data_IF_359697170452
#
_entry.id   IF_359697170452
#
_cell.length_a   1.000
_cell.length_b   1.000
_cell.length_c   1.000
_cell.angle_alpha   90.00
_cell.angle_beta   90.00
_cell.angle_gamma   90.00
#
_symmetry.space_group_name_H-M   'P 1'
#
loop_
_entity.id
_entity.type
_entity.pdbx_description
1 polymer ?
#
# COMPACT_ATOMS: atom_id res chain seq x y z
N UNK A 1 -7.73 8.82 -12.97
CA UNK A 1 -8.66 8.79 -11.95
C UNK A 1 -9.53 7.12 -11.17
N UNK A 2 -10.12 6.99 -12.39
CA UNK A 2 -11.46 6.54 -12.36
C UNK A 2 -10.50 4.48 -12.33
N UNK A 3 -9.29 4.68 -12.98
CA UNK A 3 -8.13 3.22 -12.95
C UNK A 3 -7.99 2.62 -11.25
N UNK A 4 -7.82 3.78 -10.87
CA UNK A 4 -6.90 4.05 -9.14
C UNK A 4 -8.12 3.79 -8.30
N UNK A 5 -9.37 3.84 -8.31
CA UNK A 5 -10.32 3.87 -7.75
C UNK A 5 -11.24 2.57 -8.03
N UNK A 6 -10.65 1.89 -8.93
CA UNK A 6 -10.91 0.76 -9.37
C UNK A 6 -10.41 -0.53 -9.01
N UNK A 7 -8.53 -0.28 -8.37
CA UNK A 7 -8.05 -0.66 -7.79
C UNK A 7 -7.97 -0.88 -6.49
N UNK A 8 -8.35 0.16 -6.22
CA UNK A 8 -9.12 0.67 -4.18
C UNK A 8 -10.35 -0.72 -4.43
N UNK A 9 -10.90 -0.57 -4.81
CA UNK A 9 -12.44 -1.38 -4.40
C UNK A 9 -11.86 -2.70 -4.51
N UNK A 10 -11.45 -3.08 -5.84
CA UNK A 10 -10.49 -4.55 -6.08
C UNK A 10 -9.66 -5.07 -4.65
N UNK A 11 -8.86 -4.69 -4.19
CA UNK A 11 -7.80 -4.94 -3.40
C UNK A 11 -8.60 -5.01 -2.06
N UNK A 12 -10.02 -3.96 -2.04
CA UNK A 12 -10.75 -3.95 -0.23
C UNK A 12 -12.03 -4.93 -0.19
N UNK A 13 -12.07 -5.33 -1.62
CA UNK A 13 -13.20 -6.35 -1.85
C UNK A 13 -12.63 -7.84 -2.02
N UNK A 14 -11.94 -7.80 -2.64
CA UNK A 14 -11.14 -8.96 -2.32
C UNK A 14 -10.53 -9.94 -0.58
N UNK A 15 -10.05 -8.24 -0.23
CA UNK A 15 -9.50 -8.66 1.24
C UNK A 15 -10.55 -9.34 2.00
N UNK A 16 -11.77 -8.79 2.06
CA UNK A 16 -12.72 -9.28 2.44
C UNK A 16 -13.80 -9.96 2.72
N UNK A 17 -13.63 -10.84 1.02
CA UNK A 17 -14.05 -11.70 0.38
C UNK A 17 -12.75 -12.94 0.71
N UNK A 18 -11.69 -12.86 1.09
CA UNK A 18 -10.66 -13.66 1.61
C UNK A 18 -11.12 -14.14 2.92
N UNK A 19 -10.88 -13.30 3.63
CA UNK A 19 -11.82 -13.01 4.99
C UNK A 19 -12.62 -14.09 5.72
N UNK A 20 -13.96 -13.40 4.60
CA UNK A 20 -15.37 -14.17 4.57
C UNK A 20 -14.71 -15.92 4.60
N UNK A 21 -14.37 -16.09 3.46
CA UNK A 21 -14.36 -17.53 2.87
C UNK A 21 -13.28 -18.06 4.49
N UNK A 22 -12.25 -17.65 4.54
CA UNK A 22 -11.51 -17.85 5.84
C UNK A 22 -12.51 -17.64 7.15
N UNK A 23 -13.03 -17.63 7.51
CA UNK A 23 -14.17 -17.46 8.95
C UNK A 23 -15.07 -18.50 8.19
N UNK A 24 -15.73 -18.88 7.15
CA UNK A 24 -16.33 -20.21 6.65
C UNK A 24 -15.23 -21.81 6.93
N UNK A 25 -14.12 -21.24 6.77
CA UNK A 25 -13.41 -22.57 6.79
C UNK A 25 -13.15 -22.51 8.21
N UNK A 26 -12.48 -21.62 9.37
CA UNK A 26 -12.04 -21.61 10.36
C UNK A 26 -13.26 -22.22 11.72
N UNK A 27 -14.62 -21.13 11.34
CA UNK A 27 -15.30 -20.81 12.75
C UNK A 27 -16.64 -21.65 11.90
N UNK A 28 -16.81 -21.91 10.59
CA UNK A 28 -17.88 -22.65 10.23
C UNK A 28 -19.11 -21.53 10.21
N UNK A 29 -18.77 -20.46 10.42
CA UNK A 29 -19.54 -19.62 10.60
C UNK A 29 -19.28 -17.86 10.07
N UNK A 30 -20.18 -17.08 9.52
CA UNK A 30 -19.73 -15.52 9.46
C UNK A 30 -19.64 -14.87 10.81
N UNK A 31 -18.39 -14.84 11.66
CA UNK A 31 -17.66 -14.38 12.83
C UNK A 31 -17.59 -12.94 12.50
N UNK A 32 -18.57 -12.07 13.22
CA UNK A 32 -17.92 -10.34 12.93
C UNK A 32 -16.70 -9.83 13.60
N UNK A 33 -16.50 -10.64 14.89
CA UNK A 33 -15.35 -10.35 15.50
C UNK A 33 -14.14 -11.23 15.03
N UNK A 34 -14.38 -12.20 13.73
CA UNK A 34 -13.35 -12.74 13.18
C UNK A 34 -12.54 -11.36 12.01
N UNK A 35 -13.90 -11.35 11.36
CA UNK A 35 -13.55 -10.36 10.17
C UNK A 35 -13.02 -8.97 10.83
N UNK A 36 -13.45 -8.56 11.98
CA UNK A 36 -12.92 -7.21 12.86
C UNK A 36 -11.33 -7.50 13.05
N UNK A 37 -11.15 -8.31 13.47
CA UNK A 37 -9.63 -8.43 14.12
C UNK A 37 -8.69 -8.98 13.47
N UNK A 38 -9.19 -9.71 12.47
CA UNK A 38 -7.99 -10.49 11.45
C UNK A 38 -8.03 -9.34 10.15
N UNK A 39 -9.50 -8.34 9.86
CA UNK A 39 -9.12 -7.48 9.49
C UNK A 39 -8.33 -6.28 9.42
N UNK A 40 -8.12 -5.97 10.89
CA UNK A 40 -7.37 -5.38 11.08
C UNK A 40 -5.67 -5.36 11.39
N UNK A 41 -5.42 -6.87 10.98
CA UNK A 41 -3.98 -7.22 10.42
C UNK A 41 -4.24 -7.34 9.67
N UNK A 42 -5.02 -7.31 9.24
CA UNK A 42 -4.67 -7.46 6.96
C UNK A 42 -4.68 -6.16 6.54
N UNK A 43 -5.40 -5.56 7.07
CA UNK A 43 -5.09 -3.60 7.21
C UNK A 43 -3.10 -3.19 7.64
N UNK A 44 -3.22 -3.90 8.52
CA UNK A 44 -2.04 -3.48 8.79
C UNK A 44 -0.64 -3.71 7.71
N UNK A 45 -0.90 -5.14 7.54
CA UNK A 45 -0.18 -5.92 6.53
C UNK A 45 0.09 -5.58 4.78
N UNK A 46 -1.14 -4.55 4.86
CA UNK A 46 -1.32 -3.83 3.24
C UNK A 46 -0.35 -2.67 3.62
N UNK A 47 -0.47 -1.93 4.77
CA UNK A 47 0.28 -0.34 5.31
C UNK A 47 1.48 -0.87 5.32
N UNK A 48 2.11 -1.89 5.52
CA UNK A 48 3.54 -2.51 5.63
C UNK A 48 3.98 -2.48 4.60
N UNK A 49 3.19 -3.03 3.63
CA UNK A 49 3.72 -4.02 2.06
C UNK A 49 3.61 -1.92 1.16
N UNK A 50 2.90 -1.03 1.48
CA UNK A 50 3.44 0.02 0.58
C UNK A 50 4.42 0.59 1.33
N UNK A 51 4.78 0.41 2.38
CA UNK A 51 6.22 1.45 2.85
C UNK A 51 6.96 0.98 1.96
N UNK A 52 7.96 1.82 1.37
CA UNK A 52 8.77 1.70 0.25
C UNK A 52 10.33 1.07 1.09
N UNK A 53 10.26 0.20 1.55
CA UNK A 53 11.68 -0.66 2.78
C UNK A 53 12.93 -0.55 2.08
N UNK A 54 12.62 -1.17 0.56
CA UNK A 54 14.14 -0.48 -0.01
C UNK A 54 14.35 0.68 0.04
N UNK A 55 13.70 2.14 0.40
CA UNK A 55 13.90 3.35 0.27
C UNK A 55 14.79 3.56 2.00
N UNK A 56 14.03 2.63 2.59
CA UNK A 56 14.08 2.87 4.18
C UNK A 56 15.69 2.02 5.03
N UNK A 57 15.45 1.06 4.50
CA UNK A 57 16.98 0.73 4.26
C UNK A 57 18.14 1.37 3.85
N UNK A 58 18.31 1.48 2.53
CA UNK A 58 19.12 1.93 1.68
C UNK A 58 19.17 3.44 2.30
N UNK A 59 18.69 4.90 2.50
CA UNK A 59 18.53 5.83 2.74
C UNK A 59 18.68 5.93 4.36
N UNK A 60 18.76 4.97 4.87
CA UNK A 60 18.85 5.10 7.01
C UNK A 60 17.61 6.08 7.40
N UNK A 61 16.56 6.05 6.76
CA UNK A 61 15.82 6.46 7.57
C UNK A 61 15.62 8.40 7.14
N UNK A 62 16.32 8.82 6.22
CA UNK A 62 16.47 9.87 5.31
C UNK A 62 15.72 9.90 4.10
N UNK A 63 15.38 8.87 3.26
CA UNK A 63 14.38 9.36 2.57
C UNK A 63 12.84 9.23 2.89
N UNK A 64 12.82 9.20 4.16
CA UNK A 64 10.90 9.99 4.36
C UNK A 64 11.05 11.69 4.36
N UNK A 65 12.01 11.93 4.20
CA UNK A 65 11.95 13.98 4.22
C UNK A 65 12.16 13.30 2.62
N UNK A 66 11.03 13.99 1.86
CA UNK A 66 10.74 14.41 0.41
C UNK A 66 11.61 15.02 -0.24
N UNK A 67 12.18 14.59 -1.11
CA UNK A 67 12.83 15.26 -2.05
C UNK A 67 13.85 16.95 -1.82
N UNK A 68 14.89 16.60 -1.18
CA UNK A 68 16.00 17.59 -0.99
C UNK A 68 16.92 16.53 -2.08
N UNK A 69 16.64 17.38 -3.49
CA UNK A 69 17.77 17.27 -4.24
C UNK A 69 18.69 18.14 -3.85
N UNK A 70 19.54 17.78 -3.74
CA UNK A 70 21.24 17.89 -4.08
C UNK A 70 20.74 18.16 -5.56
N UNK A 71 21.52 19.46 -6.13
CA UNK A 71 21.86 19.92 -7.22
C UNK A 71 22.11 19.13 -7.82
N UNK A 72 21.66 18.42 -8.34
CA UNK A 72 23.37 17.71 -8.95
C UNK A 72 23.47 18.45 -10.24
N UNK A 73 24.80 18.88 -10.68
CA UNK A 73 25.30 19.21 -11.68
C UNK A 73 24.81 18.72 -13.41
N UNK A 74 24.60 20.30 -14.12
CA UNK A 74 23.75 19.60 -15.42
C UNK A 74 24.61 18.86 -15.79
N UNK A 75 24.89 17.47 -15.69
CA UNK A 75 25.92 16.47 -16.90
C UNK A 75 24.30 15.77 -17.50
N UNK A 76 23.50 16.06 -18.78
CA UNK A 76 22.65 15.29 -19.69
C UNK A 76 22.69 13.74 -19.49
N UNK A 77 23.93 13.05 -19.81
CA UNK A 77 24.02 11.60 -19.41
C UNK A 77 23.13 11.02 -18.24
N UNK A 78 23.58 11.45 -17.20
CA UNK A 78 22.89 11.36 -15.82
C UNK A 78 21.58 11.92 -15.71
N UNK A 79 21.03 12.82 -16.75
CA UNK A 79 19.88 13.46 -16.65
C UNK A 79 18.49 12.16 -17.21
N UNK A 80 19.27 11.24 -18.12
CA UNK A 80 18.47 10.53 -18.86
C UNK A 80 18.17 9.35 -18.15
N UNK A 81 19.45 8.85 -17.85
CA UNK A 81 19.10 7.69 -16.61
C UNK A 81 18.01 8.42 -15.51
N UNK A 82 18.31 9.68 -14.75
CA UNK A 82 17.51 9.97 -13.39
C UNK A 82 15.92 10.14 -14.61
N UNK A 83 15.85 10.10 -15.43
CA UNK A 83 14.39 10.65 -15.73
C UNK A 83 13.75 9.45 -16.47
N UNK A 84 14.45 8.38 -16.51
CA UNK A 84 14.04 6.67 -17.24
C UNK A 84 13.79 5.94 -15.66
N UNK A 85 14.40 6.36 -14.81
CA UNK A 85 13.87 5.78 -13.01
C UNK A 85 13.06 6.38 -12.94
N UNK A 86 12.66 8.15 -12.99
CA UNK A 86 11.51 8.87 -12.63
C UNK A 86 10.30 8.08 -13.45
N UNK A 87 10.66 7.88 -14.65
CA UNK A 87 9.20 7.29 -15.49
C UNK A 87 9.24 6.00 -14.82
N UNK A 88 9.75 5.44 -14.33
CA UNK A 88 9.51 3.68 -13.72
C UNK A 88 8.68 3.93 -11.96
N UNK A 89 9.73 5.00 -11.41
CA UNK A 89 8.65 5.64 -10.21
C UNK A 89 7.69 5.73 -10.14
N UNK A 90 7.21 6.90 -11.29
CA UNK A 90 6.08 6.98 -11.25
C UNK A 90 4.83 6.20 -11.06
N UNK A 91 4.87 4.80 -12.00
CA UNK A 91 4.03 3.59 -11.59
C UNK A 91 3.87 3.07 -10.15
N UNK A 92 5.40 2.54 -9.76
CA UNK A 92 5.58 2.00 -8.45
C UNK A 92 4.63 3.07 -7.28
N UNK A 93 5.07 4.44 -7.66
CA UNK A 93 4.10 5.12 -6.62
C UNK A 93 2.34 5.19 -6.63
N UNK A 94 2.04 5.08 -7.45
CA UNK A 94 0.86 4.83 -7.90
C UNK A 94 -0.12 3.75 -7.13
N UNK A 95 0.37 2.49 -7.50
CA UNK A 95 0.76 1.74 -6.50
C UNK A 95 0.52 1.85 -5.05
N UNK A 96 1.69 2.12 -4.88
CA UNK A 96 2.15 2.10 -3.45
C UNK A 96 0.45 3.68 -2.74
N UNK A 97 0.39 4.20 -3.41
CA UNK A 97 -0.90 5.09 -2.90
C UNK A 97 -2.20 4.39 -2.66
N UNK A 98 -2.42 3.65 -3.51
CA UNK A 98 -3.73 3.00 -4.05
C UNK A 98 -3.71 1.84 -3.00
N UNK A 99 -2.58 1.05 -2.40
CA UNK A 99 -2.31 0.07 -1.41
C UNK A 99 -2.35 0.67 0.24
N UNK A 100 -2.07 1.68 0.06
CA UNK A 100 -1.84 2.91 1.62
C UNK A 100 -3.16 3.26 2.12
N UNK A 101 -4.05 3.76 0.72
CA UNK A 101 -5.75 4.05 0.84
C UNK A 101 -6.39 3.02 1.12
N UNK A 102 -6.39 1.80 0.33
CA UNK A 102 -6.96 0.33 0.84
C UNK A 102 -6.86 -0.21 2.20
N UNK A 103 -5.45 0.06 2.62
CA UNK A 103 -5.15 -0.52 4.05
C UNK A 103 -5.80 0.27 4.76
N UNK A 104 -5.89 2.12 4.85
CA UNK A 104 -6.71 2.63 5.86
C UNK A 104 -8.11 2.00 5.39
N UNK A 105 -8.48 2.24 4.35
CA UNK A 105 -9.92 1.99 4.41
C UNK A 105 -10.25 0.69 5.57
N UNK A 106 -9.71 -0.71 4.85
CA UNK A 106 -10.10 -1.75 5.29
C UNK A 106 -9.45 -1.66 6.90
N UNK A 107 -8.75 -0.99 7.72
CA UNK A 107 -8.76 -0.72 9.11
C UNK A 107 -9.60 -0.33 9.67
N UNK A 108 -10.34 1.18 8.76
CA UNK A 108 -11.25 2.23 9.40
C UNK A 108 -12.65 0.97 9.19
N UNK A 109 -12.85 0.11 8.16
CA UNK A 109 -14.03 -0.75 8.34
C UNK A 109 -13.80 -1.88 9.71
N UNK A 110 -12.43 -2.25 9.24
CA UNK A 110 -12.59 -3.11 10.70
C UNK A 110 -12.12 -2.77 12.03
N UNK A 111 -12.19 -1.36 12.48
CA UNK A 111 -12.48 -0.70 13.73
C UNK A 111 -14.10 -0.92 13.69
N UNK A 112 -14.59 -0.32 12.67
CA UNK A 112 -16.00 -0.20 13.01
C UNK A 112 -16.89 -1.71 13.33
N UNK A 113 -16.35 -2.83 13.07
CA UNK A 113 -16.72 -4.39 13.34
C UNK A 113 -16.88 -4.15 14.58
N UNK A 114 -15.92 -4.07 14.80
CA UNK A 114 -15.29 -4.54 16.15
C UNK A 114 -16.34 -3.86 17.36
#
# INVERSE_FOLDING_TARGET
MLKRMQSILLIVSLNYLLLTVLSLIFNSRISMEFLGNWGLLTGLVILISALPLHKVVYYGGRGMAGSQTPEIPPDEHIHEKVKKKSKRSGDFNRFQDSLTISGVIVLVISFMII
#
